data_IF_715347577895
#
_entry.id   IF_715347577895
#
_cell.length_a   1.000
_cell.length_b   1.000
_cell.length_c   1.000
_cell.angle_alpha   90.00
_cell.angle_beta   90.00
_cell.angle_gamma   90.00
#
_symmetry.space_group_name_H-M   'P 1'
#
loop_
_entity.id
_entity.type
_entity.pdbx_description
1 polymer ?
#
# COMPACT_ATOMS: atom_id res chain seq x y z
N UNK A 1 15.43 20.63 -20.31
CA UNK A 1 15.53 21.93 -20.21
C UNK A 1 14.91 22.99 -19.86
N UNK A 2 14.69 23.11 -18.38
CA UNK A 2 13.68 24.22 -17.95
C UNK A 2 13.79 25.49 -17.95
N UNK A 3 13.01 26.25 -18.75
CA UNK A 3 12.73 27.68 -18.45
C UNK A 3 13.87 28.91 -18.91
N UNK A 4 14.34 28.10 -19.44
CA UNK A 4 15.49 29.72 -20.28
C UNK A 4 14.40 29.93 -21.44
N UNK A 5 13.96 31.36 -21.56
CA UNK A 5 13.56 32.28 -22.73
C UNK A 5 14.64 32.10 -24.00
N UNK A 6 14.47 31.70 -24.89
CA UNK A 6 15.27 31.30 -26.33
C UNK A 6 15.20 33.04 -27.22
N UNK A 7 15.99 33.67 -26.99
CA UNK A 7 15.96 34.78 -28.08
C UNK A 7 16.63 34.70 -29.29
N UNK A 8 15.12 34.50 -30.79
CA UNK A 8 15.70 34.25 -31.67
C UNK A 8 15.59 35.94 -32.44
N UNK A 9 16.38 36.24 -33.05
CA UNK A 9 16.47 37.55 -34.07
C UNK A 9 16.33 36.84 -35.48
N UNK A 10 15.18 37.93 -36.05
CA UNK A 10 14.71 37.83 -37.76
C UNK A 10 15.19 39.46 -38.51
N UNK A 11 15.48 38.56 -40.16
CA UNK A 11 16.03 39.50 -40.63
C UNK A 11 15.01 40.18 -41.23
N UNK A 12 14.00 39.72 -41.12
CA UNK A 12 12.85 40.61 -41.90
C UNK A 12 11.45 40.40 -40.79
N UNK A 13 10.62 41.21 -40.98
CA UNK A 13 9.20 40.89 -39.81
C UNK A 13 8.69 39.61 -40.87
N UNK A 14 8.78 39.41 -42.04
CA UNK A 14 7.96 38.56 -42.47
C UNK A 14 8.39 36.86 -42.23
N UNK A 15 9.91 36.63 -42.36
CA UNK A 15 10.48 35.64 -41.51
C UNK A 15 10.40 35.35 -39.89
N UNK A 16 9.70 36.62 -39.59
CA UNK A 16 8.87 36.36 -38.14
C UNK A 16 8.23 35.88 -37.47
N UNK A 17 6.99 36.88 -38.87
CA UNK A 17 5.46 35.99 -38.66
C UNK A 17 5.46 34.59 -39.51
N UNK A 18 6.32 34.24 -40.66
CA UNK A 18 6.40 32.77 -41.02
C UNK A 18 7.35 32.08 -40.12
N UNK A 19 7.85 32.32 -38.93
CA UNK A 19 8.20 31.04 -38.05
C UNK A 19 7.16 31.41 -36.69
N UNK A 20 6.50 32.59 -36.18
CA UNK A 20 5.47 32.24 -35.51
C UNK A 20 4.05 31.69 -36.18
N UNK A 21 3.72 31.72 -37.46
CA UNK A 21 2.80 31.12 -37.95
C UNK A 21 3.74 29.22 -37.99
N UNK A 22 4.53 28.93 -38.60
CA UNK A 22 5.32 27.42 -38.09
C UNK A 22 5.20 27.14 -36.99
N UNK A 23 5.27 28.14 -36.31
CA UNK A 23 5.46 27.64 -34.54
C UNK A 23 4.13 27.50 -33.89
N UNK A 24 2.89 28.28 -34.75
CA UNK A 24 1.86 27.70 -34.59
C UNK A 24 1.42 26.60 -34.95
N UNK A 25 2.13 25.92 -35.51
CA UNK A 25 1.74 24.87 -36.97
C UNK A 25 2.19 23.70 -35.81
N UNK A 26 3.05 24.23 -35.34
CA UNK A 26 4.43 22.81 -35.03
C UNK A 26 3.83 22.84 -33.07
N UNK A 27 2.65 23.80 -32.51
CA UNK A 27 1.74 23.19 -31.77
C UNK A 27 0.60 22.32 -32.40
N UNK A 28 1.17 21.31 -32.06
CA UNK A 28 0.21 19.87 -31.79
C UNK A 28 -0.94 20.80 -32.54
N UNK A 29 -1.63 19.59 -33.16
CA UNK A 29 -3.52 20.08 -32.92
C UNK A 29 -3.62 19.59 -31.66
N UNK A 30 -4.38 20.48 -31.30
CA UNK A 30 -4.77 19.89 -30.09
C UNK A 30 -5.52 18.57 -30.24
N UNK A 31 -4.69 17.48 -29.71
CA UNK A 31 -5.27 16.21 -30.09
C UNK A 31 -6.27 16.37 -28.52
N UNK A 32 -7.54 16.83 -29.02
CA UNK A 32 -8.75 16.72 -27.93
C UNK A 32 -8.84 14.87 -27.49
N UNK A 33 -7.90 14.69 -26.59
CA UNK A 33 -8.18 13.46 -25.89
C UNK A 33 -9.62 13.00 -25.08
N UNK A 34 -10.19 12.02 -25.40
CA UNK A 34 -11.41 11.50 -24.32
C UNK A 34 -11.01 10.86 -22.80
N UNK A 35 -11.38 10.98 -22.06
CA UNK A 35 -11.05 10.39 -20.57
C UNK A 35 -10.62 9.09 -21.04
N UNK A 36 -11.36 8.10 -21.71
CA UNK A 36 -11.16 6.90 -22.84
C UNK A 36 -9.22 6.94 -22.73
N UNK A 37 -9.10 7.53 -24.13
CA UNK A 37 -7.63 7.69 -24.75
C UNK A 37 -6.60 8.51 -23.69
N UNK A 38 -6.90 9.49 -22.73
CA UNK A 38 -6.05 10.05 -22.11
C UNK A 38 -5.46 9.16 -21.18
N UNK A 39 -6.78 8.18 -20.22
CA UNK A 39 -6.16 6.75 -19.78
C UNK A 39 -5.27 5.66 -20.09
N UNK A 40 -5.76 5.46 -21.50
CA UNK A 40 -4.87 4.19 -21.98
C UNK A 40 -3.84 4.78 -22.38
N UNK A 41 -3.56 6.25 -23.06
CA UNK A 41 -2.04 6.53 -23.20
C UNK A 41 -1.18 6.36 -22.42
N UNK A 42 -2.08 7.07 -20.95
CA UNK A 42 -1.35 7.27 -19.41
C UNK A 42 -0.89 5.46 -19.21
N UNK A 43 -1.66 4.40 -19.17
CA UNK A 43 -1.41 3.15 -18.97
C UNK A 43 0.06 2.31 -20.28
N UNK A 44 0.20 3.15 -21.10
CA UNK A 44 0.77 2.76 -21.95
C UNK A 44 2.31 3.52 -21.84
N UNK A 45 2.38 4.73 -21.37
CA UNK A 45 4.00 5.43 -20.75
C UNK A 45 4.29 5.12 -19.89
N UNK A 46 3.53 4.30 -18.87
CA UNK A 46 3.85 3.86 -17.16
C UNK A 46 3.87 2.05 -17.22
N UNK A 47 4.96 2.13 -16.39
CA UNK A 47 4.79 1.06 -15.96
C UNK A 47 4.24 0.65 -14.50
N UNK A 48 2.96 0.07 -14.89
CA UNK A 48 1.98 -0.41 -13.79
C UNK A 48 2.27 -1.89 -13.66
N UNK A 49 2.27 -2.80 -12.45
CA UNK A 49 1.49 -3.79 -12.04
C UNK A 49 -0.31 -4.13 -12.56
N UNK A 50 0.18 -5.26 -13.28
CA UNK A 50 -1.22 -6.02 -13.52
C UNK A 50 -2.75 -5.23 -13.15
N UNK A 51 -2.50 -5.74 -11.72
CA UNK A 51 -3.62 -5.14 -11.06
C UNK A 51 -4.35 -4.07 -11.18
N UNK A 52 -3.10 -2.91 -11.26
CA UNK A 52 -3.07 -1.61 -11.00
C UNK A 52 -3.91 -1.22 -12.81
N UNK A 53 -2.96 -1.87 -13.16
CA UNK A 53 -4.18 -1.59 -14.82
C UNK A 53 -4.89 -2.02 -15.15
N UNK A 54 -5.77 -2.83 -14.53
CA UNK A 54 -7.22 -3.37 -14.94
C UNK A 54 -8.04 -2.56 -13.93
N UNK A 55 -7.46 -2.12 -12.72
CA UNK A 55 -8.30 -0.62 -11.80
C UNK A 55 -8.47 0.42 -13.04
N UNK A 56 -7.29 1.13 -13.45
CA UNK A 56 -8.00 1.88 -14.17
C UNK A 56 -8.88 1.55 -15.51
N UNK A 57 -8.40 0.57 -16.23
CA UNK A 57 -9.61 -0.21 -16.97
C UNK A 57 -10.89 -0.26 -16.61
N UNK A 58 -11.33 -0.34 -15.50
CA UNK A 58 -12.52 -1.18 -14.97
C UNK A 58 -12.84 0.20 -14.86
N UNK A 59 -12.46 1.34 -14.30
CA UNK A 59 -12.51 3.08 -13.91
C UNK A 59 -14.07 3.34 -15.18
N UNK A 60 -13.37 3.02 -16.77
CA UNK A 60 -13.60 4.07 -17.77
C UNK A 60 -14.14 3.17 -18.52
N UNK A 61 -13.90 1.62 -18.76
CA UNK A 61 -14.53 0.67 -19.55
C UNK A 61 -15.20 -0.55 -18.80
N UNK A 62 -15.81 -0.47 -17.43
CA UNK A 62 -16.04 -1.24 -16.70
C UNK A 62 -15.25 -3.10 -17.03
N UNK A 63 -16.03 -3.79 -16.48
CA UNK A 63 -15.91 -5.07 -16.61
C UNK A 63 -16.90 -6.21 -16.87
N UNK A 64 -16.14 -7.51 -17.98
CA UNK A 64 -17.15 -8.30 -18.11
C UNK A 64 -17.29 -9.52 -17.54
N UNK A 65 -18.02 -10.07 -16.99
CA UNK A 65 -17.60 -10.92 -15.99
C UNK A 65 -18.30 -12.21 -17.38
N UNK A 66 -17.45 -13.80 -16.65
CA UNK A 66 -17.59 -14.56 -17.60
C UNK A 66 -19.28 -15.28 -17.70
N UNK A 67 -20.26 -14.58 -16.89
CA UNK A 67 -21.73 -15.38 -17.11
C UNK A 67 -22.33 -13.82 -18.00
N UNK A 68 -21.60 -13.10 -18.61
CA UNK A 68 -22.24 -12.26 -19.78
C UNK A 68 -22.71 -11.35 -19.31
N UNK A 69 -22.48 -10.57 -17.99
CA UNK A 69 -22.79 -9.72 -17.06
C UNK A 69 -21.69 -8.87 -17.09
N UNK A 70 -21.96 -7.15 -17.93
CA UNK A 70 -21.17 -5.89 -17.84
C UNK A 70 -21.52 -5.54 -16.60
N UNK A 71 -20.15 -5.06 -15.66
CA UNK A 71 -20.28 -4.31 -14.65
C UNK A 71 -19.91 -3.07 -15.14
N UNK A 72 -20.64 -2.00 -15.05
CA UNK A 72 -20.65 -0.39 -15.42
C UNK A 72 -19.27 0.02 -14.68
N UNK A 73 -18.17 0.77 -15.20
CA UNK A 73 -17.11 1.83 -14.57
C UNK A 73 -17.81 2.46 -13.79
N UNK A 74 -17.17 3.50 -13.12
CA UNK A 74 -17.71 4.74 -11.89
C UNK A 74 -17.43 5.93 -13.36
N UNK A 75 -16.62 5.75 -14.19
CA UNK A 75 -16.27 7.37 -15.27
C UNK A 75 -16.89 6.73 -16.63
N UNK A 76 -17.15 4.96 -16.61
CA UNK A 76 -17.25 4.58 -18.31
C UNK A 76 -18.08 5.82 -18.66
N UNK A 77 -19.85 6.15 -18.30
CA UNK A 77 -20.52 7.08 -18.72
C UNK A 77 -20.01 8.27 -18.91
N UNK A 78 -19.10 8.86 -18.89
CA UNK A 78 -18.04 9.61 -19.53
C UNK A 78 -17.06 9.56 -20.36
N UNK A 79 -16.55 8.54 -20.44
CA UNK A 79 -15.41 7.67 -21.09
C UNK A 79 -15.04 8.24 -22.66
N UNK A 80 -16.01 8.67 -23.18
CA UNK A 80 -15.78 8.58 -24.75
C UNK A 80 -16.10 10.74 -24.63
N UNK A 81 -16.30 11.22 -23.67
CA UNK A 81 -16.38 12.85 -23.55
C UNK A 81 -14.31 13.13 -23.71
N UNK A 82 -14.94 14.70 -24.17
CA UNK A 82 -13.04 15.01 -24.34
C UNK A 82 -12.77 15.09 -22.71
N UNK A 83 -11.83 15.25 -22.78
CA UNK A 83 -11.11 15.62 -21.24
C UNK A 83 -11.66 17.14 -20.77
N UNK A 84 -11.44 18.32 -21.97
CA UNK A 84 -11.96 19.86 -21.61
C UNK A 84 -13.09 19.89 -21.92
N UNK A 85 -13.93 18.91 -21.96
CA UNK A 85 -15.70 19.14 -22.03
C UNK A 85 -16.19 18.76 -20.45
N UNK A 86 -14.80 18.20 -19.87
CA UNK A 86 -15.58 17.36 -18.77
C UNK A 86 -15.67 18.81 -17.43
N UNK A 87 -16.74 18.62 -16.68
CA UNK A 87 -16.77 19.51 -15.86
C UNK A 87 -16.82 18.86 -13.47
N UNK A 88 -16.89 19.66 -13.00
CA UNK A 88 -16.94 19.28 -11.83
C UNK A 88 -18.08 18.47 -11.15
N UNK A 89 -19.18 18.73 -11.95
CA UNK A 89 -20.80 17.97 -11.86
C UNK A 89 -20.55 16.90 -12.31
N UNK A 90 -19.43 16.35 -13.40
CA UNK A 90 -18.99 14.79 -14.00
C UNK A 90 -18.50 14.47 -12.86
N UNK A 91 -16.85 15.25 -12.24
CA UNK A 91 -16.72 14.31 -11.32
C UNK A 91 -17.68 13.78 -9.72
N UNK A 92 -18.45 14.70 -9.37
CA UNK A 92 -19.48 14.47 -8.75
C UNK A 92 -20.28 12.93 -8.91
N UNK A 93 -21.14 13.30 -10.10
CA UNK A 93 -21.61 11.91 -10.46
C UNK A 93 -20.75 10.67 -10.74
N UNK A 94 -19.77 11.09 -11.04
CA UNK A 94 -18.46 9.21 -10.66
C UNK A 94 -18.90 8.84 -9.25
N UNK A 95 -18.75 10.01 -8.66
CA UNK A 95 -18.46 9.64 -6.62
C UNK A 95 -20.19 9.71 -6.33
N UNK A 96 -20.80 10.09 -7.29
CA UNK A 96 -22.27 9.24 -6.50
C UNK A 96 -22.63 8.18 -7.01
N UNK A 97 -22.18 7.86 -8.43
CA UNK A 97 -22.18 6.34 -8.50
C UNK A 97 -21.31 5.28 -7.92
N UNK A 98 -20.16 5.66 -7.19
CA UNK A 98 -19.87 4.86 -6.39
C UNK A 98 -20.21 4.86 -5.08
N UNK A 99 -20.94 5.99 -4.19
CA UNK A 99 -21.90 5.79 -3.54
C UNK A 99 -22.39 4.80 -3.76
N UNK A 100 -23.43 4.73 -4.77
CA UNK A 100 -24.78 3.94 -5.03
C UNK A 100 -24.42 2.07 -4.96
N UNK A 101 -23.33 2.52 -5.34
CA UNK A 101 -22.44 0.78 -5.64
C UNK A 101 -21.76 0.44 -4.10
N UNK A 102 -22.19 1.41 -2.56
CA UNK A 102 -21.45 0.84 -1.72
C UNK A 102 -20.22 1.32 -1.12
N UNK A 103 -19.53 1.95 -2.20
CA UNK A 103 -17.89 1.83 -2.09
C UNK A 103 -17.99 2.93 -0.64
N UNK A 104 -16.91 2.63 -0.41
CA UNK A 104 -16.12 3.79 1.29
C UNK A 104 -15.40 4.69 0.74
N UNK A 105 -15.66 6.03 1.02
CA UNK A 105 -14.92 7.06 0.61
C UNK A 105 -13.59 7.30 0.18
N UNK A 106 -12.79 5.78 1.29
CA UNK A 106 -11.25 5.92 0.88
C UNK A 106 -11.12 4.96 -0.79
N UNK A 107 -12.03 4.81 -1.07
CA UNK A 107 -12.32 3.88 -2.29
C UNK A 107 -12.35 5.01 -3.71
N UNK A 108 -13.48 5.66 -2.98
CA UNK A 108 -14.16 6.72 -3.94
C UNK A 108 -12.71 7.69 -4.64
N UNK A 109 -12.16 7.62 -2.96
CA UNK A 109 -10.94 8.94 -2.97
C UNK A 109 -9.94 8.14 -4.29
N UNK A 110 -9.82 7.14 -4.01
CA UNK A 110 -8.63 6.60 -4.73
C UNK A 110 -8.73 6.26 -6.49
N UNK A 111 -10.37 5.70 -6.31
CA UNK A 111 -10.84 6.29 -8.19
C UNK A 111 -10.35 7.36 -8.63
N UNK A 112 -11.13 8.12 -7.94
CA UNK A 112 -10.95 9.96 -8.52
C UNK A 112 -9.45 10.60 -8.15
N UNK A 113 -8.47 9.55 -7.53
CA UNK A 113 -6.93 10.55 -7.60
C UNK A 113 -6.35 9.71 -9.01
N UNK A 114 -6.79 8.91 -9.12
CA UNK A 114 -6.37 7.57 -10.34
C UNK A 114 -6.44 8.23 -11.62
N UNK A 115 -7.91 8.52 -11.96
CA UNK A 115 -8.46 9.29 -13.01
C UNK A 115 -7.81 10.69 -13.02
N UNK A 116 -7.80 11.39 -12.10
CA UNK A 116 -7.10 12.80 -12.01
C UNK A 116 -5.45 12.64 -12.38
N UNK A 117 -4.66 11.53 -11.79
CA UNK A 117 -3.47 10.85 -12.10
C UNK A 117 -2.87 10.72 -13.46
N UNK A 118 -3.90 10.23 -14.63
CA UNK A 118 -3.90 10.01 -15.75
C UNK A 118 -4.06 11.16 -16.42
N UNK A 119 -5.20 12.35 -15.84
CA UNK A 119 -5.13 13.23 -16.61
C UNK A 119 -3.92 14.49 -16.62
N UNK A 120 -3.49 14.26 -15.15
CA UNK A 120 -2.21 15.41 -15.17
C UNK A 120 -0.97 14.99 -15.63
N UNK A 121 -0.70 13.39 -15.82
CA UNK A 121 -0.03 13.21 -16.65
C UNK A 121 0.23 13.53 -18.20
N UNK A 122 -1.26 13.55 -18.92
CA UNK A 122 -1.17 13.58 -20.14
C UNK A 122 -1.24 15.66 -19.87
N UNK A 123 -1.54 16.42 -19.18
CA UNK A 123 -1.35 17.62 -19.21
C UNK A 123 0.38 17.68 -19.21
N UNK A 124 1.31 16.90 -18.15
CA UNK A 124 2.56 17.17 -17.94
C UNK A 124 3.47 16.77 -19.37
N UNK A 125 2.77 15.95 -20.12
CA UNK A 125 3.24 15.77 -21.65
C UNK A 125 2.86 16.92 -22.79
N UNK A 126 2.17 17.87 -22.05
CA UNK A 126 1.36 19.03 -23.47
C UNK A 126 0.42 17.71 -24.06
N UNK A 127 -0.31 17.00 -23.62
CA UNK A 127 -1.05 16.35 -24.34
C UNK A 127 -2.55 16.89 -24.37
N UNK A 128 -2.97 17.66 -23.51
CA UNK A 128 -3.65 19.02 -22.51
C UNK A 128 -3.35 19.79 -21.89
N UNK A 129 -4.50 20.81 -22.03
CA UNK A 129 -3.82 21.75 -21.68
C UNK A 129 -3.86 22.44 -20.12
N UNK A 130 -5.27 21.40 -19.54
CA UNK A 130 -5.11 21.68 -18.24
C UNK A 130 -6.15 20.61 -17.74
N UNK A 131 -6.22 20.41 -16.20
CA UNK A 131 -7.17 18.69 -15.56
C UNK A 131 -7.89 19.66 -15.15
N UNK A 132 -9.19 19.57 -15.62
CA UNK A 132 -10.47 20.29 -15.12
C UNK A 132 -10.88 20.05 -13.89
N UNK A 133 -10.17 18.92 -13.32
CA UNK A 133 -10.52 18.07 -11.68
C UNK A 133 -9.40 18.68 -10.62
N UNK A 134 -8.27 19.53 -11.53
CA UNK A 134 -6.95 19.51 -10.67
C UNK A 134 -7.05 20.04 -9.87
N UNK A 135 -7.74 21.03 -8.90
CA UNK A 135 -8.42 21.94 -8.04
C UNK A 135 -9.19 21.43 -6.72
N UNK A 136 -9.86 19.89 -7.35
CA UNK A 136 -10.45 19.25 -6.57
C UNK A 136 -10.00 18.43 -5.60
N UNK A 137 -10.53 18.69 -4.03
CA UNK A 137 -9.94 18.34 -3.07
C UNK A 137 -10.78 16.59 -2.87
N UNK A 138 -9.75 15.92 -2.07
CA UNK A 138 -10.70 14.39 -1.64
C UNK A 138 -11.33 14.94 -0.69
N UNK A 139 -12.55 14.01 -0.74
CA UNK A 139 -13.49 13.80 0.49
C UNK A 139 -12.91 13.61 1.70
N UNK A 140 -13.40 14.47 2.77
CA UNK A 140 -12.90 14.21 3.84
C UNK A 140 -13.68 13.00 4.24
N UNK A 141 -13.25 11.54 4.79
CA UNK A 141 -13.82 10.71 5.10
C UNK A 141 -13.63 10.60 6.74
N UNK A 142 -14.57 9.97 7.42
CA UNK A 142 -14.31 9.20 8.98
C UNK A 142 -12.53 8.63 8.11
N UNK A 143 -11.49 8.53 9.02
CA UNK A 143 -10.79 7.55 8.70
C UNK A 143 -11.41 6.68 9.63
N UNK A 144 -11.99 5.00 8.83
CA UNK A 144 -12.31 4.05 9.24
C UNK A 144 -10.60 3.55 10.06
N UNK A 145 -10.65 3.15 11.66
CA UNK A 145 -9.88 2.56 12.26
C UNK A 145 -9.85 1.16 10.92
N UNK A 146 -8.19 0.84 10.97
CA UNK A 146 -8.41 -0.80 10.05
C UNK A 146 -8.81 -1.35 11.36
N UNK A 147 -9.92 -2.64 10.55
CA UNK A 147 -10.08 -4.09 11.66
C UNK A 147 -9.34 -4.45 12.06
N UNK A 148 -8.87 -4.15 13.48
CA UNK A 148 -7.30 -4.81 13.72
C UNK A 148 -7.42 -5.61 14.50
N UNK A 149 -7.50 -7.14 14.64
CA UNK A 149 -7.55 -8.20 15.77
C UNK A 149 -6.65 -7.90 16.75
N UNK A 150 -7.04 -8.27 17.46
CA UNK A 150 -6.00 -8.86 18.67
C UNK A 150 -4.84 -9.86 19.18
N UNK A 151 -4.08 -9.87 19.88
CA UNK A 151 -3.33 -11.00 20.10
C UNK A 151 -4.66 -12.34 20.77
N UNK A 152 -5.34 -11.65 21.42
CA UNK A 152 -6.81 -12.52 21.92
C UNK A 152 -7.51 -13.25 21.44
N UNK A 153 -7.88 -12.40 20.04
CA UNK A 153 -8.51 -13.01 18.80
C UNK A 153 -7.60 -13.81 17.88
N UNK A 154 -6.38 -13.92 17.82
CA UNK A 154 -5.55 -14.49 17.57
C UNK A 154 -5.36 -16.04 18.12
N UNK A 155 -5.20 -16.00 19.31
CA UNK A 155 -5.47 -17.33 20.20
C UNK A 155 -6.94 -18.09 20.00
N UNK A 156 -7.84 -17.46 20.06
CA UNK A 156 -9.12 -18.02 19.90
C UNK A 156 -9.17 -18.84 18.27
N UNK A 157 -8.46 -18.12 17.55
CA UNK A 157 -8.88 -18.00 16.05
C UNK A 157 -8.20 -19.71 15.52
N UNK A 158 -6.66 -19.52 16.23
CA UNK A 158 -5.75 -20.25 16.12
C UNK A 158 -6.02 -21.77 15.88
N UNK A 159 -6.44 -22.23 16.85
CA UNK A 159 -6.99 -23.53 16.93
C UNK A 159 -8.09 -23.88 16.08
N UNK A 160 -8.41 -23.19 15.19
CA UNK A 160 -9.57 -23.55 14.38
C UNK A 160 -9.17 -23.50 12.71
N UNK A 161 -7.82 -23.07 12.85
CA UNK A 161 -7.73 -22.93 11.28
C UNK A 161 -7.08 -24.50 10.86
N UNK A 162 -7.18 -24.41 9.72
CA UNK A 162 -6.44 -25.67 9.28
C UNK A 162 -5.19 -25.86 9.29
N UNK A 163 -4.52 -27.03 9.21
CA UNK A 163 -2.65 -27.26 10.10
C UNK A 163 -1.56 -26.12 9.19
N UNK A 164 -2.28 -26.08 7.44
CA UNK A 164 -1.57 -25.43 6.74
C UNK A 164 -1.76 -23.75 6.59
N UNK A 165 -2.56 -23.39 7.12
CA UNK A 165 -3.27 -21.91 7.42
C UNK A 165 -2.56 -21.79 8.66
N UNK A 166 -2.47 -22.68 10.10
CA UNK A 166 -1.75 -22.18 11.30
C UNK A 166 -0.54 -22.07 10.72
N UNK A 167 0.52 -22.91 10.28
CA UNK A 167 1.69 -22.81 9.63
C UNK A 167 2.13 -21.49 9.06
N UNK A 168 1.12 -21.04 7.87
CA UNK A 168 1.22 -19.64 7.32
C UNK A 168 1.16 -18.72 8.57
N UNK A 169 0.51 -18.65 9.29
CA UNK A 169 -0.23 -17.84 10.45
C UNK A 169 1.15 -17.46 11.34
N UNK A 170 1.63 -18.55 11.44
CA UNK A 170 2.76 -18.47 12.18
C UNK A 170 3.85 -17.44 12.04
N UNK A 171 4.30 -18.07 10.39
CA UNK A 171 5.31 -17.74 9.65
C UNK A 171 4.88 -15.74 9.07
N UNK A 172 3.87 -15.43 8.88
CA UNK A 172 3.35 -14.18 8.71
C UNK A 172 3.46 -13.59 9.90
N UNK A 173 3.24 -13.46 11.37
CA UNK A 173 3.71 -13.32 12.19
C UNK A 173 5.18 -13.12 12.73
N UNK A 174 5.86 -14.57 12.74
CA UNK A 174 7.50 -14.06 12.77
C UNK A 174 8.17 -13.80 12.33
N UNK A 175 8.00 -13.30 10.94
CA UNK A 175 8.65 -12.68 9.87
C UNK A 175 8.08 -11.34 9.41
N UNK A 176 6.56 -11.32 10.26
CA UNK A 176 5.81 -10.11 9.76
C UNK A 176 5.57 -9.65 8.35
N UNK A 177 5.31 -10.94 8.00
CA UNK A 177 5.34 -10.65 6.40
C UNK A 177 3.55 -9.90 5.92
N UNK A 178 3.67 -9.43 4.79
CA UNK A 178 2.15 -9.28 4.40
C UNK A 178 1.57 -10.75 3.95
N UNK A 179 0.47 -10.73 4.67
CA UNK A 179 -0.48 -12.22 4.24
C UNK A 179 -0.88 -12.40 2.75
N UNK A 180 -0.42 -13.08 1.97
CA UNK A 180 -1.03 -13.21 0.79
C UNK A 180 0.16 -13.73 -0.57
N UNK A 181 -0.07 -13.74 -1.72
CA UNK A 181 -0.09 -14.66 -2.71
C UNK A 181 1.94 -13.82 -2.71
N UNK A 182 1.99 -12.37 -2.78
CA UNK A 182 2.99 -11.91 -2.88
C UNK A 182 4.36 -12.17 -1.96
N UNK A 183 4.40 -12.23 -0.83
CA UNK A 183 4.97 -12.25 0.24
C UNK A 183 4.97 -13.62 1.15
N UNK A 184 4.09 -13.80 1.87
CA UNK A 184 4.02 -15.00 2.43
C UNK A 184 3.80 -16.33 2.02
N UNK A 185 2.90 -16.43 0.71
CA UNK A 185 2.68 -17.78 0.23
C UNK A 185 4.01 -17.62 -1.31
N UNK A 186 4.72 -16.50 -1.26
CA UNK A 186 5.70 -16.85 -2.02
C UNK A 186 7.29 -16.64 -1.53
N UNK A 187 7.08 -17.32 -0.46
CA UNK A 187 8.63 -17.40 0.47
C UNK A 187 9.14 -18.94 0.29
N UNK A 188 10.19 -18.84 -0.16
CA UNK A 188 10.91 -19.92 -0.70
C UNK A 188 11.79 -20.27 0.84
N UNK A 189 12.37 -21.97 1.00
CA UNK A 189 13.36 -21.97 1.83
C UNK A 189 14.91 -21.59 1.59
N UNK A 190 15.17 -21.01 0.40
CA UNK A 190 16.47 -20.48 -0.12
C UNK A 190 16.27 -19.07 0.63
N UNK A 191 15.50 -18.37 0.98
CA UNK A 191 15.69 -17.46 1.58
C UNK A 191 16.09 -16.99 2.92
N UNK A 192 16.12 -18.45 3.50
CA UNK A 192 17.01 -18.53 4.71
C UNK A 192 18.28 -18.77 5.16
N UNK A 193 18.87 -17.68 5.64
CA UNK A 193 20.35 -18.19 5.97
C UNK A 193 20.33 -18.62 7.67
N UNK A 194 20.73 -20.08 7.48
CA UNK A 194 20.32 -20.67 8.92
C UNK A 194 21.55 -20.48 9.53
N UNK A 195 22.84 -20.09 9.11
CA UNK A 195 23.96 -19.67 9.60
C UNK A 195 23.91 -18.16 10.46
N UNK A 196 23.57 -17.48 9.89
CA UNK A 196 22.98 -16.12 10.25
C UNK A 196 21.70 -16.06 11.25
N UNK A 197 21.09 -16.90 10.64
CA UNK A 197 19.51 -17.20 11.57
C UNK A 197 18.53 -16.05 11.01
N UNK A 198 18.61 -15.80 9.66
CA UNK A 198 18.05 -14.55 9.16
C UNK A 198 17.10 -14.76 7.98
N UNK A 199 16.02 -14.21 7.48
CA UNK A 199 15.21 -14.11 6.43
C UNK A 199 15.42 -12.97 5.31
N UNK A 200 15.44 -13.47 4.04
CA UNK A 200 15.61 -11.91 2.92
C UNK A 200 14.66 -12.17 2.22
N UNK A 201 13.43 -11.14 2.70
CA UNK A 201 12.18 -11.59 2.15
C UNK A 201 11.75 -10.52 1.12
N UNK A 202 11.86 -10.59 -0.34
CA UNK A 202 11.65 -10.00 -1.28
C UNK A 202 9.89 -9.35 -1.31
N UNK A 203 9.81 -8.00 -0.98
CA UNK A 203 8.49 -7.36 -1.33
C UNK A 203 8.70 -6.50 -2.09
N UNK A 204 7.91 -7.24 -3.31
CA UNK A 204 7.39 -6.83 -4.92
C UNK A 204 6.82 -5.64 -4.86
N UNK A 205 6.03 -5.34 -3.80
CA UNK A 205 5.15 -3.86 -3.92
C UNK A 205 6.35 -2.54 -4.01
N UNK A 206 7.62 -2.93 -3.53
CA UNK A 206 8.16 -1.87 -2.87
C UNK A 206 9.72 -1.80 -3.88
N UNK A 207 9.67 -2.89 -4.63
CA UNK A 207 10.83 -3.69 -5.51
C UNK A 207 12.29 -3.66 -5.01
N UNK A 208 11.79 -4.29 -3.36
CA UNK A 208 13.62 -4.50 -2.39
C UNK A 208 13.14 -5.53 -1.84
N UNK A 209 14.15 -6.07 -0.97
CA UNK A 209 14.19 -6.81 0.18
C UNK A 209 14.65 -6.54 1.65
N UNK A 210 13.83 -6.91 2.77
CA UNK A 210 14.33 -6.80 3.99
C UNK A 210 14.51 -8.03 4.47
N UNK A 211 15.71 -7.99 5.48
CA UNK A 211 16.34 -8.75 6.23
C UNK A 211 15.46 -8.81 7.41
N UNK A 212 14.80 -9.72 8.12
CA UNK A 212 14.12 -10.16 9.28
C UNK A 212 15.07 -10.92 10.06
N UNK A 213 14.98 -11.18 11.28
CA UNK A 213 15.71 -11.73 12.17
C UNK A 213 13.90 -12.25 12.85
N UNK A 214 13.99 -13.88 12.93
CA UNK A 214 13.31 -14.52 13.29
C UNK A 214 13.29 -14.90 14.85
N UNK A 215 12.23 -15.52 15.69
CA UNK A 215 11.93 -15.72 16.76
C UNK A 215 12.93 -17.39 16.65
N UNK A 216 13.32 -17.47 18.01
CA UNK A 216 14.46 -18.82 17.48
C UNK A 216 13.56 -20.31 17.60
N UNK A 217 12.66 -19.88 18.75
CA UNK A 217 11.63 -21.05 18.63
C UNK A 217 10.91 -21.06 16.66
N UNK A 218 10.43 -20.12 16.52
CA UNK A 218 10.23 -20.30 15.08
C UNK A 218 11.54 -21.11 13.97
N UNK A 219 12.45 -20.01 14.19
CA UNK A 219 13.31 -21.13 13.27
C UNK A 219 13.82 -22.14 13.50
N UNK A 220 13.59 -23.05 15.01
CA UNK A 220 13.63 -24.37 15.12
C UNK A 220 12.68 -25.65 14.21
N UNK A 221 11.48 -24.80 14.69
CA UNK A 221 10.28 -25.64 14.13
C UNK A 221 10.65 -25.71 12.61
N UNK A 222 11.12 -24.75 11.98
CA UNK A 222 10.83 -24.30 10.67
C UNK A 222 12.46 -24.86 10.27
N UNK A 223 13.08 -25.28 11.08
CA UNK A 223 14.53 -25.89 10.48
C UNK A 223 13.87 -27.58 9.82
N UNK A 224 12.74 -27.55 11.38
CA UNK A 224 12.53 -29.17 11.44
C UNK A 224 11.64 -29.79 9.79
N UNK A 225 10.97 -28.51 9.24
CA UNK A 225 9.84 -28.50 8.04
C UNK A 225 10.79 -28.41 6.88
N UNK A 226 12.15 -27.97 7.01
CA UNK A 226 12.93 -27.50 5.69
C UNK A 226 13.60 -29.04 5.46
N UNK A 227 14.07 -29.70 6.22
CA UNK A 227 14.54 -30.58 6.38
C UNK A 227 13.54 -31.46 5.83
N UNK A 228 12.54 -32.29 6.13
CA UNK A 228 11.27 -32.90 5.69
C UNK A 228 11.26 -32.55 3.90
N UNK A 229 10.58 -30.80 4.11
CA UNK A 229 10.48 -30.33 2.36
C UNK A 229 11.18 -30.98 1.67
N UNK A 230 12.92 -30.11 2.15
CA UNK A 230 14.03 -31.05 0.86
C UNK A 230 13.95 -32.25 0.72
N UNK A 231 13.98 -32.94 1.37
CA UNK A 231 13.51 -33.78 1.23
C UNK A 231 12.87 -34.88 0.43
N UNK A 232 11.16 -34.08 0.49
CA UNK A 232 10.53 -34.58 -0.38
C UNK A 232 10.15 -33.38 -1.78
N UNK A 233 11.56 -32.81 -2.01
CA UNK A 233 11.54 -31.76 -3.48
C UNK A 233 10.60 -30.25 -3.16
N UNK A 234 10.22 -29.98 -2.26
CA UNK A 234 9.67 -28.56 -1.63
C UNK A 234 10.62 -27.82 -1.11
N UNK A 235 10.10 -26.54 -2.26
CA UNK A 235 10.72 -25.37 -1.94
C UNK A 235 10.23 -24.39 -1.39
N UNK A 236 8.33 -23.97 -1.35
CA UNK A 236 8.02 -22.69 -0.64
C UNK A 236 8.06 -23.34 1.14
N UNK A 237 7.85 -22.48 1.74
CA UNK A 237 7.69 -22.49 3.24
C UNK A 237 6.55 -22.64 3.30
N UNK A 238 5.20 -21.87 2.88
CA UNK A 238 4.11 -22.01 3.23
C UNK A 238 3.30 -22.38 1.77
N UNK A 239 2.70 -23.56 2.30
CA UNK A 239 1.60 -24.66 1.16
C UNK A 239 0.18 -24.40 1.11
N UNK A 240 -0.75 -24.96 0.19
CA UNK A 240 -1.95 -25.14 0.60
C UNK A 240 -2.12 -26.55 0.95
N UNK A 241 -3.55 -27.16 1.57
CA UNK A 241 -3.61 -28.59 2.08
C UNK A 241 -3.34 -29.54 1.09
N UNK A 242 -2.79 -29.65 0.14
CA UNK A 242 -2.83 -30.42 -1.13
C UNK A 242 -1.20 -30.10 -1.53
N UNK A 243 -0.04 -29.70 -0.74
CA UNK A 243 0.81 -29.26 -1.30
C UNK A 243 1.45 -28.12 -1.99
N UNK A 244 -0.02 -27.68 -2.38
CA UNK A 244 0.50 -26.68 -3.72
C UNK A 244 0.61 -25.56 -3.45
N UNK A 245 0.54 -24.41 -4.28
CA UNK A 245 0.87 -23.26 -4.45
C UNK A 245 -0.33 -22.80 -3.83
N UNK A 246 -0.87 -21.66 -3.01
CA UNK A 246 -1.74 -21.05 -2.69
C UNK A 246 -1.99 -19.85 -2.98
N UNK A 247 -3.66 -19.84 -3.80
CA UNK A 247 -4.36 -17.99 -4.18
C UNK A 247 -4.75 -17.59 -3.19
N UNK A 248 -4.89 -16.49 -3.82
CA UNK A 248 -5.73 -15.63 -2.89
C UNK A 248 -7.05 -16.20 -2.26
N UNK A 249 -7.91 -16.59 -3.58
CA UNK A 249 -9.21 -17.27 -3.13
C UNK A 249 -8.96 -17.93 -1.80
N UNK A 250 -8.23 -19.07 -2.07
CA UNK A 250 -8.23 -20.34 -1.22
C UNK A 250 -7.85 -19.62 0.50
N UNK A 251 -6.79 -18.84 0.43
CA UNK A 251 -6.41 -18.41 2.14
C UNK A 251 -7.54 -18.06 2.60
N UNK A 252 -8.16 -16.73 1.71
CA UNK A 252 -9.03 -15.82 2.52
C UNK A 252 -10.44 -16.86 2.82
N UNK A 253 -10.90 -17.55 1.75
CA UNK A 253 -12.15 -18.75 1.92
C UNK A 253 -11.81 -19.50 3.16
N UNK A 254 -10.46 -19.86 3.52
CA UNK A 254 -10.84 -20.56 4.67
C UNK A 254 -10.35 -19.80 5.97
N UNK A 255 -9.91 -18.33 5.98
CA UNK A 255 -9.56 -17.82 7.01
C UNK A 255 -10.72 -17.08 7.27
N UNK A 256 -11.61 -16.71 6.61
CA UNK A 256 -13.04 -15.87 6.48
C UNK A 256 -14.07 -17.34 7.06
N UNK A 257 -13.87 -18.23 6.40
CA UNK A 257 -14.50 -19.14 7.61
C UNK A 257 -14.38 -19.62 9.29
N UNK A 258 -12.94 -19.70 9.29
CA UNK A 258 -12.87 -19.82 10.47
C UNK A 258 -12.60 -18.47 11.40
N UNK A 259 -12.98 -17.61 11.16
CA UNK A 259 -13.60 -16.44 11.67
C UNK A 259 -14.84 -16.42 11.68
N UNK A 260 -15.75 -17.03 11.14
CA UNK A 260 -16.94 -16.88 11.18
C UNK A 260 -17.36 -17.97 12.19
N UNK A 261 -16.53 -19.04 11.97
CA UNK A 261 -17.09 -20.36 13.30
C UNK A 261 -16.62 -19.50 14.69
N UNK A 262 -16.06 -18.84 14.65
CA UNK A 262 -16.24 -18.35 16.17
C UNK A 262 -16.16 -16.93 16.57
N UNK A 263 -16.66 -16.21 15.33
CA UNK A 263 -17.66 -14.72 15.35
C UNK A 263 -16.15 -13.82 15.94
N UNK A 264 -15.02 -13.96 15.26
CA UNK A 264 -14.13 -13.15 15.42
C UNK A 264 -14.05 -12.14 14.08
N UNK A 265 -14.03 -10.91 14.20
CA UNK A 265 -13.73 -9.92 12.82
C UNK A 265 -12.23 -10.19 12.55
N UNK A 266 -11.60 -10.57 11.94
CA UNK A 266 -10.29 -10.34 12.07
C UNK A 266 -9.55 -10.60 10.61
N UNK A 267 -9.30 -9.62 9.58
CA UNK A 267 -8.61 -9.69 8.61
C UNK A 267 -7.38 -10.56 8.55
N UNK A 268 -6.51 -11.32 7.69
CA UNK A 268 -5.56 -11.98 8.17
C UNK A 268 -4.02 -11.32 8.00
N UNK A 269 -4.17 -10.06 7.37
CA UNK A 269 -3.81 -8.68 7.27
C UNK A 269 -3.04 -8.63 8.64
N UNK A 270 -3.87 -8.82 10.07
CA UNK A 270 -3.92 -7.98 11.08
C UNK A 270 -3.06 -8.99 12.04
N UNK A 271 -2.36 -10.02 11.48
CA UNK A 271 -1.20 -11.12 11.73
C UNK A 271 -0.03 -9.89 11.87
N UNK A 272 0.20 -8.97 10.62
CA UNK A 272 1.27 -8.20 10.82
C UNK A 272 0.80 -7.16 11.86
N UNK A 273 0.32 -6.27 12.20
CA UNK A 273 -0.48 -5.38 12.66
C UNK A 273 -0.26 -6.01 14.17
N UNK A 274 -0.65 -7.02 14.36
CA UNK A 274 -0.35 -7.80 15.85
C UNK A 274 1.11 -8.13 15.91
N UNK A 275 2.05 -8.82 15.51
CA UNK A 275 3.05 -8.62 15.56
C UNK A 275 4.03 -7.08 15.57
N UNK A 276 4.04 -6.06 15.10
CA UNK A 276 4.16 -4.83 15.02
C UNK A 276 3.63 -4.36 16.50
N UNK A 277 2.34 -4.45 17.01
CA UNK A 277 2.02 -3.59 17.95
C UNK A 277 2.58 -4.73 19.39
N UNK A 278 2.84 -6.08 19.16
CA UNK A 278 3.62 -6.65 20.48
C UNK A 278 4.92 -6.52 20.36
N UNK A 279 5.80 -6.08 19.14
CA UNK A 279 7.39 -5.37 19.22
C UNK A 279 7.37 -4.34 20.24
N UNK A 280 6.28 -3.38 19.66
CA UNK A 280 6.04 -1.86 20.37
C UNK A 280 5.82 -1.63 21.72
N UNK A 281 5.32 -2.61 22.13
CA UNK A 281 4.25 -3.06 23.38
C UNK A 281 5.51 -3.72 24.62
N UNK A 282 6.27 -4.62 24.03
CA UNK A 282 7.79 -5.38 24.37
C UNK A 282 8.23 -4.33 24.58
N UNK A 283 8.68 -2.62 24.03
CA UNK A 283 9.19 -1.63 24.30
C UNK A 283 10.64 -1.43 23.45
N UNK A 284 10.39 -2.32 22.25
CA UNK A 284 11.33 -1.73 20.81
C UNK A 284 11.27 -0.97 20.04
N UNK A 285 12.23 -0.46 20.31
CA UNK A 285 12.30 0.90 19.34
C UNK A 285 11.53 0.84 17.79
N UNK A 286 10.78 2.17 17.39
CA UNK A 286 10.11 2.24 16.29
C UNK A 286 10.66 2.01 14.99
N UNK A 287 12.23 2.59 15.35
CA UNK A 287 12.94 2.47 13.98
C UNK A 287 12.83 0.80 13.74
N UNK A 288 13.15 0.29 14.33
CA UNK A 288 13.79 -1.66 15.11
C UNK A 288 12.57 -1.84 14.32
N UNK A 289 11.17 -2.09 14.59
CA UNK A 289 9.93 -2.29 14.47
C UNK A 289 9.62 -2.25 13.17
N UNK A 290 10.10 -0.72 12.52
CA UNK A 290 9.80 -0.29 11.15
C UNK A 290 10.57 -1.18 10.25
N UNK A 291 11.72 -1.52 10.52
CA UNK A 291 13.12 -2.53 9.81
C UNK A 291 12.12 -3.70 9.44
N UNK A 292 12.21 -4.28 10.64
CA UNK A 292 11.40 -5.75 10.80
C UNK A 292 10.23 -6.02 9.64
N UNK A 293 9.29 -4.56 9.97
CA UNK A 293 8.10 -4.87 8.97
C UNK A 293 9.04 -4.48 7.19
N UNK A 294 9.95 -3.94 7.42
CA UNK A 294 10.23 -3.52 5.85
C UNK A 294 9.84 -1.98 5.57
N UNK A 295 9.46 -1.10 6.46
CA UNK A 295 8.71 -0.19 5.87
C UNK A 295 9.93 1.19 5.26
N UNK A 296 10.20 1.67 4.47
CA UNK A 296 10.76 2.82 3.98
C UNK A 296 11.07 3.92 4.67
N UNK A 297 9.80 3.96 5.07
CA UNK A 297 9.97 5.74 6.31
C UNK A 297 8.95 5.00 7.11
N UNK A 298 9.85 5.61 8.62
CA UNK A 298 9.10 5.49 9.97
C UNK A 298 8.20 5.43 10.46
N UNK A 299 7.92 7.02 9.79
CA UNK A 299 5.98 7.69 9.81
C UNK A 299 5.61 7.06 9.47
N UNK A 300 5.39 6.28 8.56
CA UNK A 300 3.90 4.92 7.94
C UNK A 300 3.91 4.10 9.28
N UNK A 301 5.00 3.88 10.07
CA UNK A 301 4.81 2.67 11.48
C UNK A 301 3.94 4.15 12.59
N UNK A 302 4.72 4.77 12.28
CA UNK A 302 4.48 5.81 13.65
C UNK A 302 2.66 6.33 13.59
N UNK A 303 2.22 6.48 12.56
CA UNK A 303 0.84 6.65 12.36
C UNK A 303 0.02 5.99 12.58
N UNK A 304 0.41 4.23 12.47
CA UNK A 304 -0.60 3.37 13.09
C UNK A 304 -0.64 2.90 14.41
N UNK A 305 0.58 3.30 14.86
CA UNK A 305 0.56 2.64 16.36
C UNK A 305 0.79 3.86 17.52
N UNK A 306 0.56 4.75 17.19
CA UNK A 306 0.30 5.91 18.02
C UNK A 306 0.01 4.97 19.82
N UNK A 307 -0.95 4.69 19.58
CA UNK A 307 -1.46 4.28 20.72
C UNK A 307 -0.41 3.22 21.52
N UNK A 308 0.12 2.64 20.47
CA UNK A 308 1.32 1.49 21.62
C UNK A 308 2.50 2.23 21.75
N UNK A 309 2.37 3.96 21.36
CA UNK A 309 3.70 4.32 22.18
C UNK A 309 3.56 5.27 23.76
N UNK A 310 2.18 5.15 24.53
CA UNK A 310 2.21 5.49 25.60
C UNK A 310 2.43 4.62 26.70
N UNK A 311 2.91 3.20 26.34
CA UNK A 311 3.60 2.64 26.95
C UNK A 311 5.19 2.49 27.09
N UNK A 312 5.20 2.57 26.00
CA UNK A 312 6.94 3.14 25.24
C UNK A 312 7.32 4.54 25.84
N UNK A 313 6.31 5.82 26.21
CA UNK A 313 6.51 6.77 27.02
C UNK A 313 6.73 6.57 28.30
N UNK A 314 5.76 5.91 29.19
CA UNK A 314 6.13 5.67 30.65
C UNK A 314 7.31 4.98 30.92
N UNK A 315 7.98 4.09 30.44
CA UNK A 315 9.17 3.48 29.97
C UNK A 315 10.43 4.45 29.81
N UNK A 316 10.14 5.86 28.95
CA UNK A 316 11.06 6.42 28.42
C UNK A 316 11.46 7.38 29.70
N UNK A 317 10.12 7.94 30.65
CA UNK A 317 9.85 8.71 32.13
C UNK A 317 10.59 7.88 32.93
N UNK A 318 10.84 6.61 33.05
CA UNK A 318 11.41 5.93 33.90
C UNK A 318 13.38 5.98 33.31
N UNK A 319 13.43 6.42 32.62
CA UNK A 319 15.17 6.11 32.23
C UNK A 319 15.52 7.69 32.46
N UNK A 320 14.38 8.68 32.72
CA UNK A 320 15.13 10.25 33.09
C UNK A 320 15.98 10.16 34.43
N UNK A 321 16.72 10.72 34.44
CA UNK A 321 17.68 10.99 35.27
C UNK A 321 17.11 11.61 35.92
N UNK A 322 17.21 10.86 37.62
CA UNK A 322 16.25 11.72 38.85
C UNK A 322 16.93 12.93 39.18
N UNK A 323 16.60 13.80 39.11
CA UNK A 323 17.01 15.58 39.79
C UNK A 323 16.46 15.76 40.48
N UNK A 324 15.88 15.21 41.24
CA UNK A 324 15.35 15.80 42.79
C UNK A 324 16.39 16.24 43.50
N UNK A 325 17.66 15.13 44.04
CA UNK A 325 18.99 15.45 44.39
C UNK A 325 19.36 16.94 44.19
N UNK A 326 19.41 17.35 42.93
CA UNK A 326 19.72 18.43 42.68
C UNK A 326 19.36 19.97 43.01
N UNK A 327 18.26 19.74 42.74
CA UNK A 327 16.94 20.81 43.50
C UNK A 327 17.23 20.97 45.28
N UNK A 328 17.33 19.42 45.85
CA UNK A 328 17.40 19.34 47.22
C UNK A 328 18.60 20.14 47.63
N UNK A 329 19.97 19.53 46.81
CA UNK A 329 21.10 20.61 47.12
C UNK A 329 21.46 21.93 46.60
N UNK A 330 20.75 22.68 45.81
CA UNK A 330 20.41 23.77 45.38
C UNK A 330 20.09 24.38 47.07
N UNK A 331 18.61 24.31 47.19
CA UNK A 331 17.60 24.81 48.31
C UNK A 331 18.63 24.82 49.69
N UNK A 332 19.83 23.73 49.99
CA UNK A 332 20.50 23.77 51.41
C UNK A 332 21.36 24.68 51.16
N UNK A 333 22.05 25.12 49.97
CA UNK A 333 22.95 25.88 49.60
C UNK A 333 22.54 27.74 50.15
N UNK A 334 21.44 27.77 49.72
CA UNK A 334 20.29 28.98 49.98
C UNK A 334 20.00 29.37 51.12
N UNK A 335 19.80 28.57 52.28
CA UNK A 335 19.73 28.47 53.68
C UNK A 335 20.78 28.73 54.57
N UNK A 336 21.67 28.95 54.29
CA UNK A 336 23.15 29.07 54.98
C UNK A 336 24.16 30.23 54.16
N UNK A 337 23.40 31.09 53.19
CA UNK A 337 23.92 31.93 53.33
C UNK A 337 23.03 33.36 53.63
#
# INVERSE_FOLDING_TARGET
EEGRWKQRSFRTDEEARQFDADCQYDKVENTRLTLLEAVLVYLKNTEYAEKTIATYEFLVCGHDRQNGYHREGPAEFIADRFVDTLTRRDLENVRERCRNDGLTMTSINSYVSKLKAAINWCVEQDLLHENPWGKYRQLLGAKNKPRTGTMEDFHKLFPVLPPWLQWAAQTAIALCLRPGISELFRLEWSAFDWKARTVCVYMPKVCTTKLVFPPEVYLAEAWLRFKSDMAAGKTLVCRGRKGTAVTSSMYHKSWDRACKKIGVLMPMYALRHIAASEMLANGVGLAAVAAQLGHKNITTTGAFYTHALASSQRRAATCLPDCTNLVRNGAEKQLYN
#
